data_IF_408081939878
#
_entry.id   IF_408081939878
#
_cell.length_a   1.000
_cell.length_b   1.000
_cell.length_c   1.000
_cell.angle_alpha   90.00
_cell.angle_beta   90.00
_cell.angle_gamma   90.00
#
_symmetry.space_group_name_H-M   'P 1'
#
loop_
_entity.id
_entity.type
_entity.pdbx_description
1 polymer ?
#
# COMPACT_ATOMS: atom_id res chain seq x y z
N UNK A 1 12.93 -6.97 10.03
CA UNK A 1 13.40 -7.09 9.13
C UNK A 1 12.30 -6.53 7.86
N UNK A 2 12.41 -5.75 7.24
CA UNK A 2 11.15 -5.09 6.58
C UNK A 2 11.50 -5.39 5.04
N UNK A 3 10.17 -5.92 4.43
CA UNK A 3 10.37 -6.41 3.26
C UNK A 3 10.43 -5.00 2.32
N UNK A 4 11.22 -5.31 1.00
CA UNK A 4 11.40 -3.94 0.12
C UNK A 4 10.95 -4.87 -0.99
N UNK A 5 9.58 -4.07 -1.27
CA UNK A 5 9.13 -4.48 -2.17
C UNK A 5 9.29 -4.23 -3.52
N UNK A 6 10.31 -3.16 -3.68
CA UNK A 6 10.71 -2.80 -5.29
C UNK A 6 12.28 -1.59 -4.93
N UNK A 7 13.20 -1.28 -5.55
CA UNK A 7 14.16 -0.16 -5.32
C UNK A 7 13.89 0.79 -5.39
N UNK A 8 14.01 2.21 -4.36
CA UNK A 8 13.97 3.47 -4.54
C UNK A 8 14.04 3.93 -6.05
N UNK A 9 13.76 3.59 -7.29
CA UNK A 9 14.37 4.18 -8.28
C UNK A 9 12.95 4.41 -9.32
N UNK A 10 13.60 5.51 -10.36
CA UNK A 10 12.41 5.99 -10.99
C UNK A 10 11.53 4.56 -11.87
N UNK A 11 12.30 3.61 -12.25
CA UNK A 11 11.65 2.68 -12.63
C UNK A 11 10.66 2.00 -12.10
N UNK A 12 11.10 1.79 -11.23
CA UNK A 12 9.91 0.80 -9.75
C UNK A 12 8.72 1.48 -9.59
N UNK A 13 8.99 3.47 -9.57
CA UNK A 13 7.66 4.09 -9.59
C UNK A 13 6.46 3.83 -10.91
N UNK A 14 7.74 4.19 -12.00
CA UNK A 14 6.73 3.87 -13.09
C UNK A 14 5.90 2.57 -13.51
N UNK A 15 6.74 1.17 -13.12
CA UNK A 15 6.32 -0.45 -12.85
C UNK A 15 5.12 -0.55 -11.65
N UNK A 16 4.89 0.85 -11.34
CA UNK A 16 3.81 0.78 -9.63
C UNK A 16 2.53 2.01 -10.30
N UNK A 17 2.79 2.94 -11.32
CA UNK A 17 1.86 3.66 -11.99
C UNK A 17 1.29 2.89 -12.76
N UNK A 18 1.52 1.76 -13.17
CA UNK A 18 1.45 1.13 -14.44
C UNK A 18 0.12 0.05 -13.91
N UNK A 19 0.92 -0.40 -12.77
CA UNK A 19 -0.11 -1.45 -11.98
C UNK A 19 -1.31 -0.59 -11.45
N UNK A 20 -1.86 0.87 -11.39
CA UNK A 20 -2.37 1.34 -10.34
C UNK A 20 -3.26 1.83 -11.76
N UNK A 21 -2.85 2.03 -12.92
CA UNK A 21 -3.30 2.70 -14.08
C UNK A 21 -5.46 2.10 -14.22
N UNK A 22 -5.31 0.80 -13.51
CA UNK A 22 -6.74 0.52 -13.88
C UNK A 22 -7.94 0.71 -12.65
N UNK A 23 -7.23 1.31 -11.39
CA UNK A 23 -7.96 1.67 -10.33
C UNK A 23 -8.52 3.27 -10.53
N UNK A 24 -8.20 3.55 -11.78
CA UNK A 24 -8.45 5.48 -12.30
C UNK A 24 -8.36 6.32 -10.79
N UNK A 25 -7.16 6.10 -10.62
CA UNK A 25 -6.68 7.00 -9.43
C UNK A 25 -6.06 8.10 -9.52
N UNK A 26 -7.13 9.30 -9.16
CA UNK A 26 -6.80 10.52 -9.93
C UNK A 26 -5.96 11.85 -9.02
N UNK A 27 -5.34 11.48 -7.54
CA UNK A 27 -4.47 11.95 -6.57
C UNK A 27 -3.71 11.22 -5.86
N UNK A 28 -2.11 11.32 -5.99
CA UNK A 28 -1.17 11.06 -5.43
C UNK A 28 -0.58 12.08 -3.93
N UNK A 29 -0.42 11.74 -2.92
CA UNK A 29 0.31 11.78 -1.85
C UNK A 29 1.51 11.90 -1.52
N UNK A 30 2.43 12.36 -1.56
CA UNK A 30 4.10 11.81 -1.06
C UNK A 30 4.89 12.92 -0.33
N UNK A 31 6.08 12.09 -0.11
CA UNK A 31 7.13 12.88 0.57
C UNK A 31 7.94 13.57 -0.65
N UNK A 32 8.83 14.31 -0.48
CA UNK A 32 9.12 14.94 -1.42
C UNK A 32 10.84 14.51 -2.15
N UNK A 33 10.36 13.01 -2.57
CA UNK A 33 11.34 12.22 -3.46
C UNK A 33 11.11 12.82 -4.67
N UNK A 34 12.34 13.08 -5.58
CA UNK A 34 12.57 13.44 -6.56
C UNK A 34 11.94 12.78 -7.98
N UNK A 35 12.00 11.64 -7.75
CA UNK A 35 11.44 10.87 -8.74
C UNK A 35 9.90 10.79 -8.57
N UNK A 36 9.04 11.32 -7.63
CA UNK A 36 8.05 11.48 -8.02
C UNK A 36 7.79 13.16 -8.74
N UNK A 37 7.95 13.88 -8.18
CA UNK A 37 8.37 15.03 -9.62
C UNK A 37 8.61 14.80 -10.29
N UNK A 38 8.97 14.45 -11.32
CA UNK A 38 9.73 13.68 -11.96
C UNK A 38 8.95 12.78 -13.03
N UNK A 39 7.76 12.13 -12.33
CA UNK A 39 7.30 10.71 -12.96
C UNK A 39 5.55 11.25 -13.12
N UNK A 40 5.37 11.76 -11.84
CA UNK A 40 3.73 12.26 -11.32
C UNK A 40 3.48 13.70 -12.57
N UNK A 41 2.34 13.50 -12.63
CA UNK A 41 1.66 14.70 -13.23
C UNK A 41 1.33 16.03 -12.06
N UNK A 42 2.03 16.78 -11.85
CA UNK A 42 1.84 18.10 -11.06
C UNK A 42 0.55 18.21 -10.60
N UNK A 43 -0.50 18.00 -11.36
CA UNK A 43 -1.98 18.31 -11.40
C UNK A 43 -2.57 17.35 -9.84
N UNK A 44 -2.23 15.90 -10.18
CA UNK A 44 -2.38 14.73 -9.63
C UNK A 44 -1.92 14.97 -8.09
N UNK A 45 -0.44 15.13 -8.53
CA UNK A 45 0.30 15.46 -7.22
C UNK A 45 0.32 16.23 -6.10
N UNK A 46 0.07 16.06 -4.49
CA UNK A 46 0.30 16.51 -3.75
C UNK A 46 1.00 16.30 -2.35
N UNK A 47 2.12 17.33 -2.52
CA UNK A 47 3.01 16.61 -1.43
C UNK A 47 2.54 17.06 -0.04
N UNK A 48 2.26 16.67 0.65
CA UNK A 48 1.85 17.11 2.24
C UNK A 48 2.31 16.08 3.30
N UNK A 49 3.12 16.58 4.44
CA UNK A 49 3.60 15.37 5.55
C UNK A 49 2.13 15.24 6.43
N UNK A 50 1.07 15.91 6.31
CA UNK A 50 -0.32 15.64 6.98
C UNK A 50 -1.16 14.51 6.07
N UNK A 51 -0.73 14.59 5.21
CA UNK A 51 -1.69 13.35 4.20
C UNK A 51 -0.73 11.81 3.99
N UNK A 52 0.96 12.14 4.33
CA UNK A 52 1.74 11.22 4.27
C UNK A 52 1.55 10.56 5.64
N UNK A 53 1.51 10.81 6.70
CA UNK A 53 1.88 10.34 8.21
C UNK A 53 -0.08 9.78 7.90
N UNK A 54 -1.42 10.45 7.19
CA UNK A 54 -2.40 9.77 7.77
C UNK A 54 -2.20 8.49 7.01
N UNK A 55 -1.69 8.16 6.08
CA UNK A 55 -0.92 6.66 5.41
C UNK A 55 -0.55 5.94 6.35
N UNK A 56 0.42 6.57 6.40
CA UNK A 56 1.81 5.80 7.50
C UNK A 56 0.91 5.28 8.89
N UNK A 57 -0.12 6.04 9.42
CA UNK A 57 -0.91 5.23 10.32
C UNK A 57 -2.00 4.36 9.93
N UNK A 58 -2.16 4.42 8.94
CA UNK A 58 -3.51 3.33 8.08
C UNK A 58 -2.33 2.19 7.99
N UNK A 59 -1.51 2.38 7.82
CA UNK A 59 -0.20 1.27 7.57
C UNK A 59 -0.03 0.17 8.47
N UNK A 60 0.36 0.99 9.85
CA UNK A 60 0.93 0.82 11.27
C UNK A 60 -0.51 0.14 11.53
N UNK A 61 -1.76 0.60 11.64
CA UNK A 61 -3.03 -0.22 12.28
C UNK A 61 -3.17 -1.46 11.22
N UNK A 62 -2.90 -1.35 10.16
CA UNK A 62 -3.05 -3.01 8.86
C UNK A 62 -2.13 -4.04 9.57
N UNK A 63 -0.55 -3.69 10.21
CA UNK A 63 0.58 -4.36 10.40
C UNK A 63 0.02 -4.76 11.18
N UNK A 64 -0.25 -3.72 12.35
CA UNK A 64 -1.27 -4.55 13.81
C UNK A 64 -1.99 -5.36 14.06
N UNK A 65 -2.69 -5.39 13.54
CA UNK A 65 -4.11 -6.07 13.41
C UNK A 65 -3.84 -7.50 12.50
N UNK A 66 -2.72 -7.43 10.90
CA UNK A 66 -2.68 -8.55 10.63
C UNK A 66 -0.85 -9.14 11.31
N UNK A 67 -0.16 -8.44 11.94
CA UNK A 67 0.54 -9.35 12.86
C UNK A 67 0.54 -10.68 13.19
N UNK A 68 -0.63 -11.14 13.36
CA UNK A 68 -0.65 -12.40 13.23
C UNK A 68 -0.46 -13.47 12.30
N UNK A 69 -1.02 -13.56 11.19
CA UNK A 69 -0.28 -13.81 9.71
C UNK A 69 1.18 -13.65 9.20
N UNK A 70 2.39 -12.86 9.73
CA UNK A 70 2.91 -12.94 9.95
C UNK A 70 4.19 -13.96 11.12
N UNK A 71 3.74 -14.40 12.05
CA UNK A 71 4.04 -14.96 13.01
C UNK A 71 4.34 -16.40 12.58
N UNK A 72 5.06 -17.21 12.65
CA UNK A 72 5.19 -18.41 12.11
C UNK A 72 4.52 -19.87 13.42
N UNK A 73 4.87 -19.64 14.22
CA UNK A 73 4.47 -19.97 15.66
C UNK A 73 2.67 -19.91 15.96
N UNK A 74 2.29 -19.22 15.23
CA UNK A 74 0.63 -19.33 15.57
C UNK A 74 -0.62 -19.34 14.48
N UNK A 75 0.54 -20.58 13.60
CA UNK A 75 0.33 -20.44 12.60
C UNK A 75 -1.83 -20.68 12.18
N UNK A 76 -1.96 -19.78 11.14
CA UNK A 76 -3.32 -19.29 10.41
C UNK A 76 -3.30 -20.63 9.01
N UNK A 77 -2.12 -20.51 8.72
CA UNK A 77 -2.52 -21.52 7.08
C UNK A 77 -0.69 -21.57 6.87
N UNK A 78 -0.59 -22.49 5.90
CA UNK A 78 0.86 -22.87 5.44
C UNK A 78 0.51 -22.74 3.67
N UNK A 79 -0.95 -22.06 2.99
CA UNK A 79 -1.09 -21.97 2.00
C UNK A 79 -1.84 -20.53 1.61
N UNK A 80 -0.42 -20.05 0.70
CA UNK A 80 -0.38 -18.65 0.41
C UNK A 80 -1.77 -17.96 -0.31
N UNK A 81 -2.77 -19.25 -0.70
CA UNK A 81 -3.88 -18.91 -1.40
C UNK A 81 -5.02 -18.03 -0.15
N UNK A 82 -4.47 -18.76 1.19
CA UNK A 82 -5.43 -18.77 2.25
C UNK A 82 -4.82 -17.47 2.76
N UNK A 83 -3.59 -16.97 2.85
CA UNK A 83 -3.23 -15.81 3.14
C UNK A 83 -3.73 -14.46 2.20
N UNK A 84 -3.52 -14.56 1.12
CA UNK A 84 -4.14 -14.09 0.02
C UNK A 84 -6.34 -13.16 -0.07
N UNK A 85 -6.69 -14.53 0.59
CA UNK A 85 -8.08 -14.45 0.37
C UNK A 85 -8.46 -13.42 1.64
N UNK A 86 -7.80 -13.86 2.86
CA UNK A 86 -8.13 -13.79 3.98
C UNK A 86 -7.29 -12.15 4.36
N UNK A 87 -6.04 -11.92 3.71
CA UNK A 87 -5.61 -10.39 3.57
C UNK A 87 -6.69 -9.51 2.61
N UNK A 88 -7.23 -9.91 1.53
CA UNK A 88 -8.45 -9.50 1.01
C UNK A 88 -9.55 -9.42 1.88
N UNK A 89 -10.22 -10.22 1.84
CA UNK A 89 -11.48 -9.85 2.69
C UNK A 89 -10.79 -9.41 4.22
N UNK A 90 -9.92 -9.30 4.73
CA UNK A 90 -9.79 -8.28 6.02
C UNK A 90 -9.58 -6.40 5.24
N UNK A 91 -8.85 -6.46 3.90
CA UNK A 91 -8.65 -4.95 3.34
C UNK A 91 -10.10 -4.76 2.86
N UNK A 92 -10.75 -5.68 2.60
CA UNK A 92 -12.22 -5.19 1.82
C UNK A 92 -12.93 -4.99 2.94
N UNK A 93 -13.01 -5.59 3.91
CA UNK A 93 -14.15 -5.33 5.35
C UNK A 93 -13.97 -3.75 6.19
N UNK A 94 -12.48 -3.38 6.23
CA UNK A 94 -11.91 -2.25 6.94
C UNK A 94 -11.74 -1.21 6.16
N UNK A 95 -11.30 -1.56 4.89
CA UNK A 95 -11.20 -0.54 4.13
C UNK A 95 -12.24 -0.07 2.83
N UNK A 96 -13.16 -1.02 2.57
CA UNK A 96 -13.91 -0.71 1.62
C UNK A 96 -15.50 -1.50 2.17
N UNK A 97 -15.69 -0.86 3.35
CA UNK A 97 -17.15 -1.11 3.74
C UNK A 97 -18.02 -1.17 3.47
N UNK A 98 -18.60 -0.43 1.89
CA UNK A 98 -19.77 -0.25 1.43
C UNK A 98 -19.61 -1.46 -0.04
N UNK A 99 -18.81 -2.37 0.35
CA UNK A 99 -19.21 -3.41 -0.91
C UNK A 99 -19.67 -4.93 -0.31
N UNK A 100 -20.22 -4.58 1.01
CA UNK A 100 -20.84 -5.82 1.58
C UNK A 100 -21.89 -4.91 2.28
#
# INVERSE_FOLDING_TARGET
>A
MGYVLAPHQDHALVSLINLLAPFGITRFFTDTWGGYERILDPTTHVISKVYTQKIERKHLTLRTRIKRLARKTICFSKSILMHDIVIGLFINRYEFPILL
#
